data_IF_466472548269
#
_entry.id   IF_466472548269
#
_cell.length_a   1.000
_cell.length_b   1.000
_cell.length_c   1.000
_cell.angle_alpha   90.00
_cell.angle_beta   90.00
_cell.angle_gamma   90.00
#
_symmetry.space_group_name_H-M   'P 1'
#
loop_
_entity.id
_entity.type
_entity.pdbx_description
1 polymer ?
#
# COMPACT_ATOMS: atom_id res chain seq x y z
N UNK A 1 8.66 11.79 26.30
CA UNK A 1 8.32 11.90 25.27
C UNK A 1 7.19 10.61 24.61
N UNK A 2 5.83 10.83 23.78
CA UNK A 2 5.20 9.55 23.59
C UNK A 2 5.87 9.10 22.66
N UNK A 3 5.82 7.78 22.33
CA UNK A 3 6.89 7.06 21.34
C UNK A 3 5.82 7.56 19.65
N UNK A 4 5.20 7.59 19.63
CA UNK A 4 3.96 8.04 18.65
C UNK A 4 3.95 10.00 18.21
N UNK A 5 4.72 10.36 18.73
CA UNK A 5 4.42 11.50 19.21
C UNK A 5 6.05 11.82 18.26
N UNK A 6 7.18 10.78 18.79
CA UNK A 6 8.02 11.26 18.56
C UNK A 6 8.33 10.76 16.81
N UNK A 7 7.86 9.33 16.42
CA UNK A 7 7.36 8.36 15.01
C UNK A 7 6.94 9.51 14.53
N UNK A 8 5.81 10.59 14.83
CA UNK A 8 5.30 11.28 13.56
C UNK A 8 6.05 12.56 14.04
N UNK A 9 6.95 12.87 14.48
CA UNK A 9 7.31 14.16 14.06
C UNK A 9 8.88 13.82 13.17
N UNK A 10 9.27 12.32 13.54
CA UNK A 10 10.18 12.14 12.75
C UNK A 10 10.03 12.00 11.36
N UNK A 11 8.60 11.12 11.20
CA UNK A 11 8.27 10.98 9.96
C UNK A 11 7.83 12.00 9.27
N UNK A 12 7.70 13.00 9.83
CA UNK A 12 6.89 14.54 9.72
C UNK A 12 8.34 15.21 8.78
N UNK A 13 9.52 15.26 9.48
CA UNK A 13 10.87 15.71 9.21
C UNK A 13 11.43 14.72 7.94
N UNK A 14 11.90 13.53 8.16
CA UNK A 14 12.09 13.02 6.76
C UNK A 14 11.05 13.61 6.07
N UNK A 15 9.99 13.32 5.27
CA UNK A 15 8.88 13.61 4.72
C UNK A 15 9.50 14.97 4.19
N UNK A 16 9.55 16.39 4.97
CA UNK A 16 9.97 17.29 4.75
C UNK A 16 11.17 17.43 3.90
N UNK A 17 12.05 16.67 4.76
CA UNK A 17 13.47 16.56 4.00
C UNK A 17 13.32 16.13 2.11
N UNK A 18 12.55 14.67 2.27
CA UNK A 18 12.22 14.16 0.63
C UNK A 18 11.71 15.53 -0.11
N UNK A 19 10.20 15.84 0.41
CA UNK A 19 9.94 16.87 -0.32
C UNK A 19 10.42 18.63 -0.61
N UNK A 20 11.61 18.24 0.01
CA UNK A 20 12.81 19.67 -0.25
C UNK A 20 13.52 19.25 -1.34
N UNK A 21 13.90 17.88 -1.41
CA UNK A 21 15.03 17.18 -2.16
C UNK A 21 14.40 17.34 -3.91
N UNK A 22 13.31 16.62 -4.05
CA UNK A 22 12.81 16.03 -4.70
C UNK A 22 12.21 17.34 -5.51
N UNK A 23 11.54 17.91 -4.66
CA UNK A 23 10.85 19.69 -5.25
C UNK A 23 8.80 19.48 -4.77
N UNK A 24 8.88 20.59 -4.07
CA UNK A 24 7.26 20.56 -3.79
C UNK A 24 6.91 20.44 -4.87
N UNK A 25 6.68 21.84 -5.89
CA UNK A 25 5.93 21.96 -7.03
C UNK A 25 5.81 20.45 -7.80
N UNK A 26 6.84 19.70 -7.90
CA UNK A 26 6.54 17.92 -8.59
C UNK A 26 5.76 17.38 -7.74
N UNK A 27 5.93 17.09 -6.42
CA UNK A 27 4.90 16.39 -5.95
C UNK A 27 3.30 16.99 -5.83
N UNK A 28 3.32 18.26 -5.71
CA UNK A 28 2.38 18.98 -5.83
C UNK A 28 1.06 18.82 -6.80
N UNK A 29 2.09 18.83 -7.85
CA UNK A 29 2.14 18.40 -9.43
C UNK A 29 1.49 16.70 -9.73
N UNK A 30 2.22 15.96 -9.02
CA UNK A 30 1.84 14.58 -8.95
C UNK A 30 0.66 14.09 -8.19
N UNK A 31 0.30 15.14 -7.43
CA UNK A 31 -0.83 14.21 -6.33
C UNK A 31 -2.41 15.37 -6.37
N UNK A 32 -2.02 15.90 -7.74
CA UNK A 32 -3.30 16.70 -8.67
C UNK A 32 -3.59 15.94 -9.50
N UNK A 33 -2.58 14.86 -10.22
CA UNK A 33 -3.01 13.75 -11.09
C UNK A 33 -4.52 13.26 -10.75
N UNK A 34 -4.41 12.69 -9.37
CA UNK A 34 -5.69 11.95 -8.89
C UNK A 34 -7.02 12.66 -9.06
N UNK A 35 -6.81 14.23 -9.48
CA UNK A 35 -8.38 14.99 -9.62
C UNK A 35 -8.21 15.07 -11.14
N UNK A 36 -7.73 14.26 -12.14
CA UNK A 36 -7.61 14.47 -13.70
C UNK A 36 -8.43 13.04 -13.81
N UNK A 37 -9.54 13.12 -14.51
CA UNK A 37 -10.49 11.86 -14.95
C UNK A 37 -10.11 11.05 -15.83
N UNK A 38 -8.83 11.63 -16.78
CA UNK A 38 -7.77 11.01 -17.09
C UNK A 38 -6.82 10.19 -16.96
N UNK A 39 -6.21 10.29 -15.48
CA UNK A 39 -5.21 9.48 -14.99
C UNK A 39 -6.54 8.43 -14.40
N UNK A 40 -7.47 8.31 -14.14
CA UNK A 40 -8.74 6.92 -13.61
C UNK A 40 -8.85 5.89 -14.83
N UNK A 41 -7.29 5.33 -15.33
CA UNK A 41 -7.37 4.49 -15.83
C UNK A 41 -7.70 3.17 -15.07
N UNK A 42 -8.21 1.74 -15.71
CA UNK A 42 -8.36 0.96 -15.26
C UNK A 42 -7.10 -0.06 -14.44
N UNK A 43 -5.98 0.68 -14.78
CA UNK A 43 -4.81 -0.38 -14.33
C UNK A 43 -4.76 0.74 -13.59
N UNK A 44 -4.81 2.00 -13.39
CA UNK A 44 -4.64 3.32 -12.11
C UNK A 44 -5.65 2.79 -10.91
N UNK A 45 -6.67 2.61 -11.24
CA UNK A 45 -7.79 1.97 -10.12
C UNK A 45 -7.33 1.11 -9.48
N UNK A 46 -6.82 0.38 -10.42
CA UNK A 46 -6.17 -1.24 -9.52
C UNK A 46 -5.07 -0.95 -9.00
N UNK A 47 -4.07 0.12 -8.90
CA UNK A 47 -3.18 0.39 -8.26
C UNK A 47 -3.12 0.93 -6.84
N UNK A 48 -4.27 2.16 -7.11
CA UNK A 48 -5.13 2.56 -5.83
C UNK A 48 -5.73 1.55 -4.96
N UNK A 49 -6.83 0.80 -6.05
CA UNK A 49 -7.18 0.10 -5.02
C UNK A 49 -6.35 -0.89 -3.79
N UNK A 50 -5.46 -1.61 -4.72
CA UNK A 50 -4.50 -2.67 -4.16
C UNK A 50 -2.98 -1.78 -3.21
N UNK A 51 -2.88 -0.21 -3.83
CA UNK A 51 -2.38 0.52 -2.14
C UNK A 51 -3.27 0.58 -0.83
N UNK A 52 -4.36 0.89 -1.17
CA UNK A 52 -5.75 1.23 -0.31
C UNK A 52 -5.59 0.03 0.93
N UNK A 53 -6.32 -1.05 0.33
CA UNK A 53 -6.37 -2.44 1.12
C UNK A 53 -5.23 -2.99 1.52
N UNK A 54 -3.84 -2.77 1.18
CA UNK A 54 -2.96 -3.08 1.92
C UNK A 54 -2.41 -2.02 3.04
N UNK A 55 -2.86 -0.82 2.92
CA UNK A 55 -2.39 0.49 3.72
C UNK A 55 -3.64 -0.03 5.31
N UNK A 56 -4.93 -0.40 4.97
CA UNK A 56 -6.18 -0.84 5.35
C UNK A 56 -5.64 -2.65 6.52
N UNK A 57 -4.40 -2.96 6.02
CA UNK A 57 -4.24 -4.11 6.92
C UNK A 57 -3.44 -3.59 7.56
N UNK A 58 -2.25 -2.81 7.16
CA UNK A 58 -1.27 -2.82 7.95
C UNK A 58 -1.39 -1.50 8.79
N UNK A 59 -2.05 -0.26 8.70
CA UNK A 59 -2.35 0.13 9.93
C UNK A 59 -2.94 -0.08 11.10
N UNK A 60 -4.15 -1.41 11.23
CA UNK A 60 -4.42 -2.02 12.11
C UNK A 60 -3.67 -2.79 13.02
N UNK A 61 -2.98 -3.12 12.32
CA UNK A 61 -1.69 -4.47 12.80
C UNK A 61 -0.54 -3.46 13.34
N UNK A 62 -0.26 -2.40 12.95
CA UNK A 62 1.17 -1.85 13.48
C UNK A 62 0.68 -0.96 14.24
N UNK A 63 -0.30 -0.19 14.10
CA UNK A 63 -0.58 0.76 15.42
C UNK A 63 -1.49 0.22 16.85
N UNK A 64 -2.05 -0.69 16.12
CA UNK A 64 -3.59 -1.42 17.18
C UNK A 64 -2.78 -2.63 17.90
N UNK A 65 -2.09 -3.12 16.61
CA UNK A 65 -1.71 -4.73 16.83
C UNK A 65 -2.97 -5.80 16.93
N UNK A 66 -3.92 -5.38 15.91
CA UNK A 66 -5.28 -5.76 15.44
C UNK A 66 -4.77 -6.55 13.97
N UNK A 67 -4.85 -7.95 13.97
CA UNK A 67 -4.67 -8.69 12.42
C UNK A 67 -6.27 -8.81 12.61
N UNK A 68 -6.58 -8.24 11.13
CA UNK A 68 -7.37 -8.29 10.75
C UNK A 68 -7.67 -9.33 9.62
N UNK A 69 -8.02 -10.63 9.85
CA UNK A 69 -7.70 -11.47 8.77
C UNK A 69 -8.07 -11.66 7.78
N UNK A 70 -9.70 -11.37 7.88
CA UNK A 70 -10.78 -10.93 6.30
C UNK A 70 -9.70 -9.98 5.00
N UNK A 71 -9.37 -8.92 5.78
CA UNK A 71 -8.87 -8.27 4.64
C UNK A 71 -7.73 -8.59 4.07
N UNK A 72 -7.07 -9.67 4.35
CA UNK A 72 -6.23 -10.72 3.59
C UNK A 72 -6.65 -11.17 1.86
N UNK A 73 -7.88 -11.16 1.97
CA UNK A 73 -8.80 -12.03 1.06
C UNK A 73 -8.59 -10.79 -0.17
N UNK A 74 -8.77 -9.30 0.26
CA UNK A 74 -9.24 -8.46 -0.97
C UNK A 74 -7.59 -7.77 -1.34
N UNK A 75 -6.42 -7.85 -0.03
CA UNK A 75 -5.18 -8.19 -0.63
C UNK A 75 -4.67 -9.08 -1.48
N UNK A 76 -5.17 -10.22 -1.32
CA UNK A 76 -5.21 -11.37 -2.31
C UNK A 76 -5.62 -10.82 -3.84
N UNK A 77 -6.46 -10.86 -3.57
CA UNK A 77 -7.50 -10.22 -4.70
C UNK A 77 -6.60 -9.43 -5.80
N UNK A 78 -6.46 -7.91 -5.19
CA UNK A 78 -5.78 -6.89 -5.54
C UNK A 78 -4.37 -7.22 -5.74
N UNK A 79 -3.47 -8.06 -5.31
CA UNK A 79 -2.37 -7.96 -5.64
C UNK A 79 -2.15 -9.06 -6.79
N UNK A 80 -3.16 -10.27 -7.09
CA UNK A 80 -3.40 -10.40 -8.57
C UNK A 80 -3.77 -9.92 -9.87
N UNK A 81 -3.91 -8.39 -9.06
CA UNK A 81 -4.96 -7.93 -10.58
C UNK A 81 -3.47 -6.57 -10.53
N UNK A 82 -3.28 -6.38 -9.35
CA UNK A 82 -2.06 -5.32 -9.43
C UNK A 82 -0.60 -6.01 -10.05
N UNK A 83 -0.74 -7.47 -10.19
CA UNK A 83 0.01 -8.09 -11.10
C UNK A 83 0.29 -7.77 -12.73
N UNK A 84 -1.38 -7.73 -12.88
CA UNK A 84 -1.47 -7.46 -14.79
C UNK A 84 -1.85 -5.87 -14.73
N UNK A 85 -1.85 -5.30 -13.44
CA UNK A 85 -1.75 -3.72 -14.12
C UNK A 85 -0.21 -3.49 -14.24
N UNK A 86 0.62 -3.88 -13.18
CA UNK A 86 2.04 -3.48 -13.46
C UNK A 86 2.79 -4.27 -14.92
N UNK A 87 2.39 -4.89 -15.52
CA UNK A 87 2.81 -5.79 -17.03
C UNK A 87 2.52 -5.18 -17.77
N UNK A 88 1.43 -4.29 -17.77
CA UNK A 88 0.93 -2.81 -18.70
C UNK A 88 1.83 -1.88 -18.85
N UNK A 89 2.55 -1.31 -17.53
CA UNK A 89 3.40 -0.21 -17.11
C UNK A 89 5.29 -1.10 -17.25
N UNK A 90 5.48 -2.44 -17.30
CA UNK A 90 6.57 -2.90 -17.28
C UNK A 90 7.17 -2.44 -16.08
N UNK A 91 6.28 -2.88 -14.97
CA UNK A 91 7.61 -2.34 -13.98
C UNK A 91 7.36 -3.94 -12.73
N UNK A 92 8.50 -4.83 -13.08
CA UNK A 92 9.32 -5.08 -12.38
C UNK A 92 9.33 -5.86 -10.86
N UNK A 93 9.10 -4.76 -10.46
CA UNK A 93 9.40 -3.93 -8.38
C UNK A 93 8.01 -4.20 -8.46
N UNK A 94 7.19 -3.80 -9.01
CA UNK A 94 5.88 -4.14 -8.42
C UNK A 94 5.45 -5.79 -8.76
N UNK A 95 5.19 -5.77 -9.65
CA UNK A 95 5.05 -7.46 -10.08
C UNK A 95 6.06 -8.28 -9.06
N UNK A 96 7.16 -8.15 -8.77
CA UNK A 96 7.81 -8.63 -7.42
C UNK A 96 6.82 -8.55 -5.66
N UNK A 97 6.47 -7.30 -5.34
CA UNK A 97 5.98 -7.02 -4.68
C UNK A 97 4.77 -7.63 -4.21
N UNK A 98 4.30 -7.64 -5.58
CA UNK A 98 2.72 -8.13 -5.34
C UNK A 98 2.84 -9.28 -5.02
N UNK A 99 3.54 -10.40 -5.62
CA UNK A 99 4.07 -11.79 -5.66
C UNK A 99 4.18 -12.11 -4.26
N UNK A 100 5.18 -11.38 -3.52
CA UNK A 100 5.38 -11.24 -1.96
C UNK A 100 3.83 -11.45 -1.20
N UNK A 101 2.69 -10.16 -1.48
CA UNK A 101 1.68 -10.46 -0.65
C UNK A 101 0.75 -11.12 -1.54
N UNK A 102 1.18 -12.24 -2.25
CA UNK A 102 0.09 -13.27 -2.37
C UNK A 102 0.48 -14.31 -1.09
N UNK A 103 1.71 -14.68 -1.10
CA UNK A 103 1.90 -15.61 0.15
C UNK A 103 2.02 -14.73 1.67
N UNK A 104 2.21 -13.57 2.10
CA UNK A 104 1.64 -13.03 3.12
C UNK A 104 0.67 -13.13 3.03
N UNK A 105 -0.71 -12.99 2.53
CA UNK A 105 -1.90 -12.66 2.22
C UNK A 105 -2.78 -14.40 2.48
N UNK A 106 -1.98 -15.66 1.55
CA UNK A 106 -2.28 -16.98 1.99
C UNK A 106 -1.89 -16.82 3.13
N UNK A 107 -0.60 -16.80 3.90
CA UNK A 107 -0.31 -17.23 5.05
C UNK A 107 -0.83 -17.24 6.22
N UNK A 108 -1.57 -15.80 5.99
CA UNK A 108 -2.83 -15.37 7.39
C UNK A 108 -3.75 -15.99 6.95
N UNK A 109 -4.49 -15.99 5.91
CA UNK A 109 -5.47 -16.77 5.73
C UNK A 109 -5.40 -18.27 5.97
N UNK A 110 -4.66 -18.84 5.66
CA UNK A 110 -4.85 -20.43 6.08
C UNK A 110 -4.16 -20.41 7.63
N UNK A 111 -3.14 -19.83 8.20
CA UNK A 111 -3.45 -19.71 10.13
C UNK A 111 -4.72 -19.49 10.62
N UNK A 112 -5.45 -18.84 10.18
CA UNK A 112 -6.57 -18.42 10.66
C UNK A 112 -7.71 -19.16 10.28
N UNK A 113 -7.54 -19.54 9.38
CA UNK A 113 -8.61 -21.46 9.15
C UNK A 113 -7.93 -22.74 10.06
N UNK A 114 -6.88 -22.84 9.76
CA UNK A 114 -6.78 -23.64 10.80
C UNK A 114 -6.16 -23.58 12.38
N UNK A 115 -7.16 -22.41 12.96
CA UNK A 115 -6.97 -21.96 14.52
C UNK A 115 -5.76 -21.41 14.95
N UNK A 116 -4.42 -20.71 14.02
CA UNK A 116 -3.28 -20.58 14.38
C UNK A 116 -3.63 -19.45 14.89
N UNK A 117 -4.49 -18.71 15.47
CA UNK A 117 -4.67 -16.98 15.43
C UNK A 117 -5.70 -16.63 16.41
#
# INVERSE_FOLDING_TARGET
MNAYLLAGLLGLALTLIVYTVVGWKSIGHCMTMWLKPSYWTSYNTVEFLAWATKAAVIVPGLVFGIEVWWLHILTLVTSVALIWASMRKLLPTLVAFNTLWIFLSMTVIVRHLLGGG
#
